data_IF_280810449611
#
_entry.id   IF_280810449611
#
_cell.length_a   1.000
_cell.length_b   1.000
_cell.length_c   1.000
_cell.angle_alpha   90.00
_cell.angle_beta   90.00
_cell.angle_gamma   90.00
#
_symmetry.space_group_name_H-M   'P 1'
#
loop_
_entity.id
_entity.type
_entity.pdbx_description
1 polymer ?
#
# COMPACT_ATOMS: atom_id res chain seq x y z
N UNK A 1 -40.70 32.95 56.23
CA UNK A 1 -40.10 33.71 55.18
C UNK A 1 -39.49 32.76 53.64
N UNK A 2 -39.43 33.11 52.70
CA UNK A 2 -38.68 33.08 51.40
C UNK A 2 -37.95 31.91 51.88
N UNK A 3 -37.24 31.15 50.65
CA UNK A 3 -38.22 30.78 49.17
C UNK A 3 -37.11 29.39 48.58
N UNK A 4 -38.41 29.47 47.76
CA UNK A 4 -37.82 28.02 46.82
C UNK A 4 -36.35 28.66 45.92
N UNK A 5 -35.43 28.20 45.50
CA UNK A 5 -34.68 28.52 44.60
C UNK A 5 -34.03 26.81 43.73
N UNK A 6 -34.80 26.20 42.48
CA UNK A 6 -34.20 25.76 41.86
C UNK A 6 -33.44 26.78 40.50
N UNK A 7 -31.71 26.30 40.68
CA UNK A 7 -30.95 26.90 39.30
C UNK A 7 -30.54 26.18 38.91
N UNK A 8 -29.81 25.61 37.78
CA UNK A 8 -30.12 26.40 36.25
C UNK A 8 -29.61 26.14 35.25
N UNK A 9 -30.08 25.49 34.43
CA UNK A 9 -29.14 25.48 33.04
C UNK A 9 -27.55 25.40 32.82
N UNK A 10 -27.73 23.59 32.35
CA UNK A 10 -26.44 23.81 31.36
C UNK A 10 -26.92 22.87 30.16
N UNK A 11 -27.48 24.01 29.27
CA UNK A 11 -27.77 23.63 28.27
C UNK A 11 -25.98 23.05 27.19
N UNK A 12 -26.02 22.03 27.10
CA UNK A 12 -24.69 21.52 26.28
C UNK A 12 -25.59 21.94 24.61
N UNK A 13 -24.69 22.55 24.12
CA UNK A 13 -25.05 23.21 22.87
C UNK A 13 -24.77 21.82 22.16
N UNK A 14 -26.00 21.33 21.78
CA UNK A 14 -26.17 19.88 20.69
C UNK A 14 -25.47 20.38 18.91
N UNK A 15 -25.39 21.66 18.84
CA UNK A 15 -24.53 22.04 17.63
C UNK A 15 -23.08 21.84 17.43
N UNK A 16 -22.21 21.96 18.55
CA UNK A 16 -20.80 21.35 18.44
C UNK A 16 -20.61 19.96 18.91
N UNK A 17 -21.35 18.96 19.21
CA UNK A 17 -21.61 18.04 18.76
C UNK A 17 -21.80 16.88 17.68
N UNK A 18 -22.82 17.96 17.05
CA UNK A 18 -23.24 17.51 15.97
C UNK A 18 -22.07 18.02 14.39
N UNK A 19 -21.45 19.32 14.87
CA UNK A 19 -20.22 19.70 13.79
C UNK A 19 -18.99 18.64 14.25
N UNK A 20 -18.71 18.18 15.48
CA UNK A 20 -17.64 17.13 15.71
C UNK A 20 -18.19 15.61 15.21
N UNK A 21 -19.44 15.43 15.03
CA UNK A 21 -20.08 14.29 14.27
C UNK A 21 -19.69 14.34 12.66
N UNK A 22 -20.29 15.22 12.32
CA UNK A 22 -20.06 15.64 11.20
C UNK A 22 -18.35 15.90 10.63
N UNK A 23 -17.53 16.09 11.38
CA UNK A 23 -16.01 16.50 11.06
C UNK A 23 -15.37 14.76 10.88
N UNK A 24 -15.94 14.28 11.83
CA UNK A 24 -15.54 12.82 11.93
C UNK A 24 -16.37 11.74 11.15
N UNK A 25 -17.40 11.97 10.25
CA UNK A 25 -18.20 10.99 9.24
C UNK A 25 -17.59 11.37 8.16
N UNK A 26 -17.45 12.86 7.67
CA UNK A 26 -16.53 13.46 6.40
C UNK A 26 -15.14 12.71 6.16
N UNK A 27 -14.33 12.83 7.36
CA UNK A 27 -12.77 12.34 7.66
C UNK A 27 -12.98 10.62 7.05
N UNK A 28 -13.66 9.85 7.59
CA UNK A 28 -14.60 7.91 7.43
C UNK A 28 -14.98 8.11 6.32
N UNK A 29 -14.92 9.05 5.11
CA UNK A 29 -15.18 8.43 3.69
C UNK A 29 -14.89 7.32 3.54
N UNK A 30 -15.87 6.21 2.84
CA UNK A 30 -15.54 4.64 2.32
C UNK A 30 -14.18 4.18 2.06
N UNK A 31 -13.24 3.67 3.67
CA UNK A 31 -12.26 3.41 3.18
C UNK A 31 -12.12 1.70 2.60
N UNK A 32 -12.71 2.11 1.42
CA UNK A 32 -12.96 0.55 0.66
C UNK A 32 -11.20 0.00 0.88
N UNK A 33 -11.32 -0.83 1.70
CA UNK A 33 -10.63 -1.90 1.58
C UNK A 33 -10.24 -2.56 0.13
N UNK A 34 -9.22 -2.10 -0.62
CA UNK A 34 -8.49 -2.42 -1.90
C UNK A 34 -8.03 -3.80 -1.57
N UNK A 35 -8.14 -4.58 -1.89
CA UNK A 35 -7.66 -5.97 -2.40
C UNK A 35 -6.44 -6.67 -3.60
N UNK A 36 -5.32 -7.01 -3.20
CA UNK A 36 -4.83 -7.28 -4.58
C UNK A 36 -4.58 -8.60 -4.40
N UNK A 37 -4.58 -9.09 -5.87
CA UNK A 37 -4.21 -10.67 -5.56
C UNK A 37 -3.12 -11.01 -5.78
N UNK A 38 -2.27 -10.81 -4.39
CA UNK A 38 -0.38 -11.50 -4.78
C UNK A 38 -0.95 -12.75 -3.45
N UNK A 39 -0.84 -13.94 -4.06
CA UNK A 39 -0.26 -14.72 -2.88
C UNK A 39 1.23 -15.27 -3.09
N UNK A 40 1.78 -15.45 -1.56
CA UNK A 40 3.08 -15.99 -1.72
C UNK A 40 3.05 -17.36 -2.65
N UNK A 41 2.49 -18.63 -2.85
CA UNK A 41 2.83 -19.78 -3.41
C UNK A 41 3.13 -18.97 -4.79
N UNK A 42 1.77 -18.80 -5.30
CA UNK A 42 2.50 -17.91 -7.17
C UNK A 42 3.97 -17.36 -6.79
N UNK A 43 3.81 -16.18 -6.44
CA UNK A 43 5.32 -15.83 -5.80
C UNK A 43 6.59 -16.80 -5.99
N UNK A 44 6.10 -18.05 -5.22
CA UNK A 44 7.26 -18.73 -5.18
C UNK A 44 7.42 -19.40 -6.36
N UNK A 45 6.37 -19.89 -7.20
CA UNK A 45 6.51 -20.73 -8.40
C UNK A 45 7.04 -19.62 -9.45
N UNK A 46 6.72 -18.50 -9.59
CA UNK A 46 7.10 -17.66 -10.49
C UNK A 46 8.76 -17.61 -10.48
N UNK A 47 9.27 -17.81 -9.15
CA UNK A 47 10.65 -17.77 -9.29
C UNK A 47 11.18 -16.38 -8.50
N UNK A 48 9.91 -15.18 -7.91
CA UNK A 48 10.36 -14.36 -7.62
C UNK A 48 11.61 -14.06 -6.35
N UNK A 49 11.96 -14.72 -5.75
CA UNK A 49 12.76 -15.07 -4.59
C UNK A 49 14.09 -15.39 -5.08
N UNK A 50 14.32 -15.35 -5.66
CA UNK A 50 15.81 -15.78 -6.53
C UNK A 50 16.27 -14.48 -7.10
N UNK A 51 16.99 -13.88 -6.27
CA UNK A 51 18.23 -12.61 -6.31
C UNK A 51 19.52 -13.10 -6.92
N UNK A 52 20.24 -12.41 -6.34
CA UNK A 52 21.75 -12.21 -7.60
C UNK A 52 22.63 -12.72 -6.93
N UNK A 53 24.28 -13.77 -7.26
CA UNK A 53 24.78 -14.56 -6.54
C UNK A 53 25.55 -13.44 -5.54
N UNK A 54 26.18 -13.96 -4.64
CA UNK A 54 26.61 -13.60 -3.30
C UNK A 54 27.68 -12.84 -3.89
N UNK A 55 28.47 -13.15 -4.62
CA UNK A 55 29.26 -12.04 -5.44
C UNK A 55 29.59 -11.06 -5.73
N UNK A 56 28.17 -11.26 -6.54
CA UNK A 56 27.59 -9.18 -7.10
C UNK A 56 26.55 -8.87 -7.05
N UNK A 57 26.30 -8.38 -5.58
CA UNK A 57 25.03 -7.94 -5.00
C UNK A 57 25.44 -6.43 -4.13
N UNK A 58 24.82 -5.61 -3.80
CA UNK A 58 24.60 -4.43 -3.40
C UNK A 58 24.14 -4.88 -2.05
N UNK A 59 25.37 -4.40 -0.93
CA UNK A 59 25.01 -4.45 0.57
C UNK A 59 23.92 -3.46 0.78
N UNK A 60 23.37 -2.63 0.10
CA UNK A 60 22.64 -2.33 0.78
C UNK A 60 20.78 -2.32 0.84
N UNK A 61 21.17 -3.66 -0.37
CA UNK A 61 19.91 -4.53 -0.13
C UNK A 61 19.98 -5.74 0.95
N UNK A 62 20.54 -5.70 2.00
CA UNK A 62 20.72 -6.87 2.99
C UNK A 62 19.34 -6.66 4.07
N UNK A 63 19.01 -5.45 4.22
CA UNK A 63 17.51 -5.58 4.67
C UNK A 63 16.21 -6.50 4.09
N UNK A 64 16.46 -6.91 2.42
CA UNK A 64 15.39 -7.07 1.73
C UNK A 64 15.93 -8.85 1.52
N UNK A 65 16.73 -9.54 1.77
CA UNK A 65 17.38 -10.75 1.32
C UNK A 65 17.20 -11.47 2.79
N UNK A 66 16.34 -12.50 2.88
CA UNK A 66 16.22 -13.17 3.90
C UNK A 66 17.13 -14.24 4.04
N UNK A 67 17.65 -15.37 2.73
CA UNK A 67 18.80 -16.35 2.87
C UNK A 67 19.95 -15.78 1.96
N UNK A 68 20.73 -16.97 2.32
CA UNK A 68 21.15 -17.07 1.05
C UNK A 68 21.58 -19.09 1.11
N UNK A 69 21.88 -19.07 -0.38
CA UNK A 69 21.64 -21.04 -0.54
C UNK A 69 22.33 -20.98 -2.05
N UNK A 70 23.08 -22.51 -2.09
CA UNK A 70 24.38 -22.34 -2.87
C UNK A 70 24.57 -20.94 -3.98
N UNK A 71 25.15 -20.19 -3.36
CA UNK A 71 25.72 -19.08 -3.87
C UNK A 71 24.95 -18.01 -4.06
N UNK A 72 23.94 -18.15 -4.16
CA UNK A 72 22.64 -17.06 -4.25
C UNK A 72 21.43 -16.44 -3.42
N UNK A 73 21.39 -15.00 -3.25
CA UNK A 73 20.59 -14.80 -2.52
C UNK A 73 19.45 -14.95 -2.34
N UNK A 74 18.54 -14.91 -1.24
CA UNK A 74 16.89 -15.55 -1.41
C UNK A 74 16.26 -13.90 -1.19
N UNK A 75 15.64 -13.70 -1.87
CA UNK A 75 14.82 -12.43 -1.14
C UNK A 75 13.67 -13.06 -0.45
N UNK A 76 13.59 -12.18 0.73
CA UNK A 76 12.36 -11.83 1.52
C UNK A 76 10.57 -11.95 0.55
N UNK A 77 9.88 -12.46 0.14
CA UNK A 77 8.69 -12.69 -1.00
C UNK A 77 7.89 -11.92 0.40
N UNK A 78 7.60 -11.60 1.65
CA UNK A 78 6.06 -10.95 2.44
C UNK A 78 6.47 -9.30 2.57
N UNK A 79 7.79 -9.05 2.41
CA UNK A 79 8.15 -7.73 2.18
C UNK A 79 7.75 -7.79 0.61
N UNK A 80 8.41 -8.19 -0.24
CA UNK A 80 7.93 -8.14 -1.89
C UNK A 80 6.37 -8.13 -1.76
N UNK A 81 5.65 -8.81 -1.04
CA UNK A 81 4.17 -8.91 -1.21
C UNK A 81 3.94 -7.31 -0.87
N UNK A 82 3.98 -6.98 0.39
CA UNK A 82 4.22 -5.55 0.97
C UNK A 82 4.28 -4.48 -0.05
N UNK A 83 5.13 -4.33 -0.61
CA UNK A 83 5.89 -3.53 -1.23
C UNK A 83 5.24 -3.70 -2.32
N UNK A 84 4.71 -4.50 -3.03
CA UNK A 84 4.01 -4.76 -4.48
C UNK A 84 2.42 -4.15 -4.21
N UNK A 85 1.87 -4.69 -3.01
CA UNK A 85 0.74 -3.60 -2.77
C UNK A 85 0.30 -2.45 -2.25
N UNK A 86 1.45 -2.24 -1.48
CA UNK A 86 1.88 -0.27 -1.62
C UNK A 86 1.74 0.34 -2.88
N UNK A 87 3.04 -0.23 -3.72
CA UNK A 87 2.81 0.13 -5.14
C UNK A 87 1.66 0.12 -6.43
N UNK A 88 0.84 -0.78 -6.27
CA UNK A 88 -0.52 -1.06 -6.38
C UNK A 88 -1.96 0.02 -6.03
N UNK A 89 -1.51 0.07 -4.97
CA UNK A 89 -2.17 1.16 -4.38
C UNK A 89 -1.68 2.73 -4.98
N UNK A 90 -0.54 2.95 -4.87
CA UNK A 90 -0.58 3.76 -5.59
C UNK A 90 -0.39 4.31 -6.96
N UNK A 91 -0.25 3.45 -7.63
CA UNK A 91 -0.36 3.11 -9.37
C UNK A 91 -2.54 3.28 -9.60
N UNK A 92 -2.92 2.52 -8.57
CA UNK A 92 -4.03 2.68 -9.09
C UNK A 92 -4.81 4.37 -8.47
N UNK A 93 -4.66 4.66 -7.64
CA UNK A 93 -4.30 6.48 -7.42
C UNK A 93 -4.49 6.91 -8.21
N UNK A 94 -3.21 7.33 -8.87
CA UNK A 94 -2.38 7.83 -10.00
C UNK A 94 -3.50 7.86 -11.34
N UNK A 95 -3.59 6.71 -11.93
CA UNK A 95 -4.58 6.02 -12.63
C UNK A 95 -6.28 6.86 -12.48
N UNK A 96 -6.59 6.45 -11.35
CA UNK A 96 -8.25 7.47 -10.80
C UNK A 96 -7.75 8.61 -11.46
N UNK A 97 -7.02 9.49 -11.38
CA UNK A 97 -6.40 10.86 -11.56
C UNK A 97 -6.08 11.59 -12.95
N UNK A 98 -6.30 10.21 -13.69
CA UNK A 98 -5.82 10.10 -15.19
C UNK A 98 -4.40 10.79 -15.37
N UNK A 99 -3.18 10.62 -14.63
CA UNK A 99 -1.70 10.62 -14.88
C UNK A 99 -1.70 9.84 -15.51
N UNK A 100 -0.44 10.00 -16.71
CA UNK A 100 0.56 9.28 -17.64
C UNK A 100 1.44 8.20 -16.75
N UNK A 101 1.52 7.09 -17.62
CA UNK A 101 2.24 6.38 -17.39
C UNK A 101 3.50 6.10 -17.90
N UNK A 102 4.66 5.56 -17.34
CA UNK A 102 5.64 4.71 -18.45
C UNK A 102 6.37 3.81 -18.02
N UNK A 103 6.47 2.88 -18.72
CA UNK A 103 6.89 1.49 -18.58
C UNK A 103 8.50 1.40 -19.33
N UNK A 104 9.73 0.98 -18.35
CA UNK A 104 10.82 0.93 -18.90
C UNK A 104 11.34 -0.40 -18.57
N UNK A 105 11.69 -1.08 -19.56
CA UNK A 105 12.49 -2.55 -19.44
C UNK A 105 13.38 -2.71 -20.97
N UNK A 106 14.81 -2.37 -20.44
CA UNK A 106 16.29 -2.33 -21.70
C UNK A 106 16.33 -3.91 -21.96
N UNK A 107 15.69 -4.99 -21.35
CA UNK A 107 16.18 -5.99 -21.56
C UNK A 107 15.46 -7.08 -22.68
N UNK A 108 16.09 -7.87 -23.12
CA UNK A 108 15.48 -8.42 -25.00
C UNK A 108 14.50 -9.43 -23.93
N UNK A 109 14.25 -9.67 -23.01
CA UNK A 109 13.30 -10.66 -22.74
C UNK A 109 11.78 -9.87 -22.08
N UNK A 110 12.37 -8.90 -21.94
CA UNK A 110 11.42 -7.93 -20.67
C UNK A 110 10.89 -7.15 -22.05
N UNK A 111 11.51 -7.07 -23.72
CA UNK A 111 10.77 -5.86 -24.55
C UNK A 111 9.34 -6.02 -24.93
N UNK A 112 9.05 -7.42 -25.26
CA UNK A 112 7.53 -7.96 -25.30
C UNK A 112 6.79 -7.78 -24.52
N UNK A 113 6.92 -8.26 -23.45
CA UNK A 113 6.12 -8.39 -22.29
C UNK A 113 5.92 -6.74 -21.86
N UNK A 114 6.61 -5.48 -22.00
CA UNK A 114 6.70 -4.34 -21.73
C UNK A 114 5.38 -3.84 -22.67
N UNK A 115 6.09 -3.67 -24.26
CA UNK A 115 5.06 -3.41 -25.20
C UNK A 115 3.12 -4.03 -25.05
N UNK A 116 3.48 -4.90 -25.06
CA UNK A 116 2.00 -5.60 -24.63
C UNK A 116 1.50 -5.35 -23.40
N UNK A 117 2.57 -5.06 -21.87
CA UNK A 117 1.71 -4.40 -20.88
C UNK A 117 1.35 -2.82 -21.47
N UNK A 118 2.08 -1.96 -22.30
CA UNK A 118 1.85 -0.76 -22.36
C UNK A 118 0.68 -0.60 -23.26
N UNK A 119 0.08 -1.56 -23.89
CA UNK A 119 -1.44 -1.49 -24.93
C UNK A 119 -3.07 -1.52 -23.54
N UNK A 120 -2.38 -2.05 -22.48
CA UNK A 120 -3.20 -2.56 -21.75
C UNK A 120 -3.65 -0.92 -20.87
#
# INVERSE_FOLDING_TARGET
KRRFHRNNYLFQDTSSLFLLKKKKEEVWGEMTRRYWNINLEEMMEAGVHFGHGTRKWNPRMAPYISAKRKGIHIINLTRTARFLSEACDLVFDAASRGKQFLIVGTKAKAADLVARAALR
#
